data_IF_515583034639
#
_entry.id   IF_515583034639
#
_cell.length_a   1.000
_cell.length_b   1.000
_cell.length_c   1.000
_cell.angle_alpha   90.00
_cell.angle_beta   90.00
_cell.angle_gamma   90.00
#
_symmetry.space_group_name_H-M   'P 1'
#
loop_
_entity.id
_entity.type
_entity.pdbx_description
1 polymer ?
#
# COMPACT_ATOMS: atom_id res chain seq x y z
N UNK A 1 7.80 17.97 39.91
CA UNK A 1 7.46 16.58 38.49
C UNK A 1 6.11 16.56 39.25
N UNK A 2 5.39 15.80 37.69
CA UNK A 2 4.24 14.88 37.91
C UNK A 2 4.69 13.02 37.57
N UNK A 3 4.01 12.62 38.07
CA UNK A 3 3.92 11.04 37.94
C UNK A 3 4.51 10.85 36.32
N UNK A 4 4.23 11.03 35.24
CA UNK A 4 4.89 10.33 34.11
C UNK A 4 5.87 10.99 33.15
N UNK A 5 6.13 11.98 34.15
CA UNK A 5 7.41 12.72 33.33
C UNK A 5 8.45 12.35 34.23
N UNK A 6 8.08 11.33 35.66
CA UNK A 6 8.87 11.25 36.46
C UNK A 6 9.11 9.48 35.78
N UNK A 7 8.34 8.48 35.33
CA UNK A 7 8.71 7.59 34.74
C UNK A 7 9.23 7.77 33.31
N UNK A 8 8.88 8.56 32.98
CA UNK A 8 9.86 9.09 31.77
C UNK A 8 11.66 9.03 31.79
N UNK A 9 11.82 9.78 32.75
CA UNK A 9 12.63 9.90 33.38
C UNK A 9 13.76 9.25 34.31
N UNK A 10 13.48 8.16 34.48
CA UNK A 10 13.62 6.87 35.63
C UNK A 10 14.80 6.47 34.69
N UNK A 11 14.88 5.83 33.32
CA UNK A 11 16.26 5.78 32.35
C UNK A 11 17.35 6.31 32.29
N UNK A 12 16.86 7.77 32.24
CA UNK A 12 17.77 8.74 31.89
C UNK A 12 18.76 9.22 33.60
N UNK A 13 17.62 9.26 34.90
CA UNK A 13 18.31 9.12 36.19
C UNK A 13 19.17 8.05 36.64
N UNK A 14 18.97 6.45 36.24
CA UNK A 14 19.75 5.78 36.38
C UNK A 14 21.04 5.96 35.85
N UNK A 15 20.63 6.34 34.59
CA UNK A 15 22.00 6.17 33.45
C UNK A 15 22.80 7.24 33.51
N UNK A 16 22.85 8.35 34.50
CA UNK A 16 22.86 9.91 35.12
C UNK A 16 22.99 10.79 33.73
N UNK A 17 21.98 10.42 32.92
CA UNK A 17 22.08 11.30 31.66
C UNK A 17 21.13 12.62 31.91
N UNK A 18 20.55 12.75 33.09
CA UNK A 18 19.45 14.08 33.11
C UNK A 18 20.65 15.02 33.56
N UNK A 19 20.03 15.96 33.24
CA UNK A 19 20.68 17.53 33.59
C UNK A 19 20.53 17.69 35.36
N UNK A 20 21.81 18.42 36.19
CA UNK A 20 21.65 18.72 37.52
C UNK A 20 20.70 19.41 37.36
N UNK A 21 19.69 20.30 37.11
CA UNK A 21 17.89 20.86 37.39
C UNK A 21 17.40 19.78 37.47
N UNK A 22 16.78 19.17 36.25
CA UNK A 22 16.20 18.08 36.38
C UNK A 22 16.05 17.00 37.31
N UNK A 23 17.53 16.39 37.37
CA UNK A 23 17.66 16.06 38.94
C UNK A 23 17.60 15.96 40.12
N UNK A 24 17.26 17.61 40.53
CA UNK A 24 16.69 18.19 41.63
C UNK A 24 15.53 18.29 41.71
N UNK A 25 14.87 18.19 40.65
CA UNK A 25 13.43 17.99 40.84
C UNK A 25 12.73 16.41 40.97
N UNK A 26 13.46 15.83 40.35
CA UNK A 26 13.51 14.18 39.85
C UNK A 26 13.87 14.08 41.54
N UNK A 27 14.77 13.96 42.60
CA UNK A 27 14.94 14.08 44.02
C UNK A 27 13.71 14.15 45.20
N UNK A 28 13.57 15.74 44.40
CA UNK A 28 12.53 16.00 45.31
C UNK A 28 11.16 15.21 45.43
N UNK A 29 10.98 14.29 43.91
CA UNK A 29 9.72 13.96 44.08
C UNK A 29 10.36 12.82 44.69
N UNK A 30 11.29 12.24 44.47
CA UNK A 30 11.47 11.10 45.16
C UNK A 30 11.21 11.27 46.92
N UNK A 31 11.50 11.99 47.18
CA UNK A 31 11.49 12.44 48.94
C UNK A 31 10.48 12.38 49.28
N UNK A 32 9.30 13.37 48.18
CA UNK A 32 8.13 13.39 48.40
C UNK A 32 7.11 12.11 48.28
N UNK A 33 7.21 11.03 47.18
CA UNK A 33 6.72 9.95 46.61
C UNK A 33 7.44 8.57 47.51
N UNK A 34 7.25 7.75 49.10
CA UNK A 34 8.08 6.66 49.27
C UNK A 34 8.08 5.74 48.37
N UNK A 35 6.88 5.41 47.36
CA UNK A 35 6.83 4.49 46.78
C UNK A 35 7.49 4.40 45.35
N UNK A 36 7.73 5.71 44.61
CA UNK A 36 8.63 6.11 43.51
C UNK A 36 10.04 5.66 43.94
N UNK A 37 10.39 5.77 44.79
CA UNK A 37 11.88 5.49 45.88
C UNK A 37 11.94 3.65 45.89
N UNK A 38 11.06 3.42 46.34
CA UNK A 38 10.94 2.03 46.64
C UNK A 38 11.09 1.18 45.22
N UNK A 39 10.50 1.69 44.09
CA UNK A 39 10.36 1.50 42.57
C UNK A 39 12.20 1.29 42.15
N UNK A 40 12.17 2.84 42.45
CA UNK A 40 14.03 3.24 41.85
C UNK A 40 15.03 2.07 42.71
N UNK A 41 14.57 1.58 43.47
CA UNK A 41 15.78 1.15 44.48
C UNK A 41 15.59 -0.32 43.99
N UNK A 42 14.54 -0.75 43.55
CA UNK A 42 14.04 -2.28 42.71
C UNK A 42 14.67 -2.53 41.59
N UNK A 43 14.85 -1.13 40.71
CA UNK A 43 15.50 -1.25 39.36
C UNK A 43 16.86 -1.14 39.60
N UNK A 44 17.46 0.14 40.86
CA UNK A 44 18.94 -0.74 41.05
C UNK A 44 19.72 -1.70 41.13
N UNK A 45 18.85 -2.16 41.96
CA UNK A 45 18.85 -3.63 42.53
C UNK A 45 18.93 -4.86 41.04
N UNK A 46 18.31 -4.43 40.53
CA UNK A 46 17.49 -5.22 39.29
C UNK A 46 18.90 -4.75 38.34
N UNK A 47 19.52 -3.59 38.07
CA UNK A 47 20.32 -3.20 37.17
C UNK A 47 21.35 -3.76 37.92
N UNK A 48 22.31 -3.68 39.27
CA UNK A 48 23.10 -4.90 39.65
C UNK A 48 23.30 -5.69 39.86
N UNK A 49 22.31 -7.07 39.80
CA UNK A 49 22.10 -7.91 39.52
C UNK A 49 22.47 -8.86 38.44
N UNK A 50 21.85 -7.84 37.26
CA UNK A 50 22.10 -7.99 35.45
C UNK A 50 23.50 -7.70 35.56
N UNK A 51 23.93 -6.84 35.93
CA UNK A 51 25.49 -5.93 35.43
C UNK A 51 26.61 -7.73 36.50
N UNK A 52 25.94 -8.40 37.67
CA UNK A 52 26.91 -9.37 37.55
C UNK A 52 27.10 -10.64 37.06
N UNK A 53 25.85 -10.74 36.35
CA UNK A 53 25.68 -12.22 35.06
C UNK A 53 26.79 -11.99 34.04
N UNK A 54 27.47 -13.27 34.07
CA UNK A 54 28.52 -13.41 33.44
C UNK A 54 28.33 -13.00 31.74
N UNK A 55 29.54 -12.51 31.64
CA UNK A 55 29.54 -12.08 29.95
C UNK A 55 29.45 -13.23 29.21
N UNK A 56 28.60 -13.40 28.34
CA UNK A 56 28.51 -14.48 27.41
C UNK A 56 29.10 -13.77 26.23
N UNK A 57 30.60 -14.91 26.12
CA UNK A 57 31.14 -14.40 24.73
C UNK A 57 31.19 -15.20 23.66
N UNK A 58 30.20 -14.28 22.30
CA UNK A 58 29.89 -14.91 21.39
C UNK A 58 31.51 -15.55 20.77
N UNK A 59 31.22 -15.87 19.89
CA UNK A 59 32.10 -16.47 18.43
C UNK A 59 32.72 -15.47 18.31
N UNK A 60 34.20 -15.57 17.64
CA UNK A 60 34.07 -13.49 16.84
C UNK A 60 34.30 -13.45 15.89
N UNK A 61 33.63 -14.45 15.04
CA UNK A 61 32.84 -14.38 13.56
C UNK A 61 31.46 -14.34 13.76
N UNK A 62 30.75 -13.88 14.85
CA UNK A 62 28.96 -13.74 14.85
C UNK A 62 28.50 -12.52 14.24
N UNK A 63 29.09 -11.13 14.66
CA UNK A 63 28.90 -10.33 13.62
C UNK A 63 29.19 -9.95 12.25
N UNK A 64 30.38 -11.00 11.86
CA UNK A 64 30.50 -11.02 10.24
C UNK A 64 29.39 -11.82 9.96
N UNK A 65 29.03 -12.90 10.81
CA UNK A 65 27.78 -13.82 9.81
C UNK A 65 26.45 -13.06 9.71
N UNK A 66 26.68 -12.27 10.79
CA UNK A 66 24.93 -11.83 11.57
C UNK A 66 24.84 -10.39 10.00
N UNK A 67 26.21 -9.94 9.75
CA UNK A 67 25.73 -8.85 8.84
C UNK A 67 26.09 -9.51 7.37
N UNK A 68 26.87 -10.68 7.02
CA UNK A 68 26.40 -11.60 5.77
C UNK A 68 24.55 -11.82 5.58
N UNK A 69 23.93 -12.22 6.69
CA UNK A 69 22.88 -12.97 6.46
C UNK A 69 22.29 -11.24 6.32
N UNK A 70 22.04 -10.09 6.92
CA UNK A 70 21.75 -8.74 6.34
C UNK A 70 21.85 -8.42 5.37
N UNK A 71 22.96 -8.94 4.77
CA UNK A 71 23.20 -8.63 3.37
C UNK A 71 22.48 -9.40 2.32
N UNK A 72 22.64 -10.76 2.57
CA UNK A 72 21.42 -11.76 1.61
C UNK A 72 19.98 -11.03 2.03
N UNK A 73 19.36 -10.65 2.61
CA UNK A 73 18.16 -10.41 2.91
C UNK A 73 17.91 -8.95 2.43
N UNK A 74 18.89 -7.97 2.11
CA UNK A 74 18.73 -7.05 1.85
C UNK A 74 18.42 -7.42 0.58
N UNK A 75 19.77 -7.78 -0.17
CA UNK A 75 19.82 -8.48 -1.63
C UNK A 75 18.24 -9.27 -2.45
N UNK A 76 17.87 -10.35 -1.21
CA UNK A 76 16.74 -10.81 -1.78
C UNK A 76 15.48 -10.04 -1.94
N UNK A 77 15.23 -9.23 -1.18
CA UNK A 77 14.41 -7.93 -1.48
C UNK A 77 14.63 -7.37 -2.58
N UNK A 78 15.47 -6.63 -2.78
CA UNK A 78 15.87 -6.21 -3.92
C UNK A 78 15.72 -6.72 -5.31
N UNK A 79 15.82 -7.93 -5.58
CA UNK A 79 15.58 -9.16 -6.51
C UNK A 79 14.31 -9.03 -6.51
N UNK A 80 13.31 -9.00 -5.73
CA UNK A 80 11.63 -8.94 -5.72
C UNK A 80 11.42 -8.12 -6.77
N UNK A 81 11.83 -6.63 -6.57
CA UNK A 81 11.62 -5.60 -7.59
C UNK A 81 11.82 -5.69 -8.62
N UNK A 82 13.65 -6.13 -9.01
CA UNK A 82 14.06 -6.01 -10.41
C UNK A 82 13.74 -7.07 -10.99
N UNK A 83 12.28 -7.36 -11.20
CA UNK A 83 11.51 -8.97 -12.11
C UNK A 83 11.32 -7.93 -13.47
N UNK A 84 12.46 -7.51 -13.93
CA UNK A 84 12.41 -6.88 -15.55
C UNK A 84 10.82 -6.40 -15.99
N UNK A 85 10.55 -5.46 -14.79
CA UNK A 85 9.22 -4.61 -15.33
C UNK A 85 9.75 -4.03 -16.94
N UNK A 86 8.74 -3.57 -17.79
CA UNK A 86 8.91 -2.84 -18.42
C UNK A 86 7.66 -1.93 -18.31
N UNK A 87 8.27 -0.31 -18.74
CA UNK A 87 7.30 0.39 -17.99
C UNK A 87 6.48 0.38 -16.77
N UNK A 88 7.30 -0.48 -15.96
CA UNK A 88 6.23 -0.86 -14.51
C UNK A 88 5.84 -1.92 -14.46
N UNK A 89 5.15 -2.54 -15.66
CA UNK A 89 4.27 -3.92 -15.76
C UNK A 89 4.93 -4.89 -16.06
N UNK A 90 4.43 -5.82 -15.61
CA UNK A 90 5.21 -7.15 -15.78
C UNK A 90 5.12 -7.69 -17.51
N UNK A 91 6.22 -8.01 -18.53
CA UNK A 91 5.84 -8.05 -19.80
C UNK A 91 5.04 -8.67 -20.23
N UNK A 92 4.30 -9.37 -19.76
CA UNK A 92 2.61 -10.19 -19.91
C UNK A 92 2.00 -9.02 -20.54
N UNK A 93 1.87 -8.19 -19.31
CA UNK A 93 0.38 -7.23 -19.43
C UNK A 93 1.05 -6.21 -20.37
N UNK A 94 2.30 -5.84 -20.26
CA UNK A 94 2.62 -4.79 -21.21
C UNK A 94 1.99 -4.80 -22.61
N UNK A 95 2.35 -6.48 -23.22
CA UNK A 95 2.36 -6.77 -24.33
C UNK A 95 0.82 -6.57 -24.69
N UNK A 96 -0.07 -7.09 -23.88
CA UNK A 96 -1.45 -6.95 -23.79
C UNK A 96 -2.22 -5.61 -23.79
N UNK A 97 -1.47 -4.69 -22.89
CA UNK A 97 -1.82 -3.21 -23.16
C UNK A 97 -1.13 -2.49 -24.29
N UNK A 98 -0.13 -2.80 -24.38
CA UNK A 98 -0.29 -2.11 -25.86
C UNK A 98 -0.54 -2.92 -27.59
N UNK A 99 -0.95 -4.34 -27.20
CA UNK A 99 -1.58 -4.56 -28.50
C UNK A 99 -3.29 -3.90 -28.15
N UNK A 100 -3.56 -3.48 -26.85
CA UNK A 100 -4.88 -2.98 -27.30
C UNK A 100 -5.10 -1.40 -27.79
N UNK A 101 -3.60 -0.95 -27.22
CA UNK A 101 -3.50 0.25 -27.58
C UNK A 101 -3.79 0.77 -29.64
N UNK A 102 -2.69 -0.82 -29.80
CA UNK A 102 -2.69 -0.45 -31.23
C UNK A 102 -4.37 -1.03 -32.28
N UNK A 103 -5.19 -1.93 -31.52
CA UNK A 103 -6.16 -2.47 -31.65
C UNK A 103 -7.19 -0.67 -31.78
N UNK A 104 -6.86 -0.04 -31.02
CA UNK A 104 -7.84 1.23 -30.92
C UNK A 104 -7.13 2.15 -31.98
N UNK A 105 -6.14 2.14 -32.09
CA UNK A 105 -5.54 3.27 -33.32
C UNK A 105 -6.04 2.50 -34.83
N UNK A 106 -6.17 1.34 -35.06
CA UNK A 106 -6.50 0.84 -35.95
C UNK A 106 -8.08 0.98 -36.50
N UNK A 107 -9.28 1.12 -35.35
CA UNK A 107 -10.24 1.56 -35.64
C UNK A 107 -10.22 2.79 -35.31
N UNK A 108 -9.59 3.50 -34.71
CA UNK A 108 -9.38 4.93 -35.24
C UNK A 108 -9.88 5.55 -36.84
N UNK A 109 -8.51 4.51 -37.26
CA UNK A 109 -7.83 4.78 -38.75
C UNK A 109 -9.68 4.29 -39.28
N UNK A 110 -9.61 3.08 -39.38
CA UNK A 110 -11.22 2.37 -40.35
C UNK A 110 -12.43 3.11 -39.94
N UNK A 111 -12.77 3.69 -38.81
CA UNK A 111 -13.53 4.58 -38.72
C UNK A 111 -13.39 5.85 -39.59
N UNK A 112 -12.69 6.11 -39.17
CA UNK A 112 -12.06 7.44 -40.13
C UNK A 112 -12.28 7.54 -41.46
N UNK A 113 -11.81 6.40 -41.95
CA UNK A 113 -11.63 5.86 -43.66
C UNK A 113 -12.77 5.38 -44.21
N UNK A 114 -13.78 4.65 -43.11
CA UNK A 114 -15.10 4.53 -43.81
C UNK A 114 -16.22 5.52 -43.57
N UNK A 115 -15.93 6.71 -43.02
CA UNK A 115 -16.37 8.00 -43.29
C UNK A 115 -16.34 8.78 -44.32
N UNK A 116 -14.95 8.23 -45.24
CA UNK A 116 -14.74 8.89 -46.60
C UNK A 116 -15.29 8.37 -48.00
N UNK A 117 -15.35 6.65 -47.48
CA UNK A 117 -16.05 6.11 -48.45
C UNK A 117 -17.82 6.30 -49.09
N UNK A 118 -18.44 6.77 -47.81
CA UNK A 118 -19.80 7.13 -47.77
C UNK A 118 -19.90 8.36 -48.46
N UNK A 119 -18.70 9.20 -48.89
CA UNK A 119 -19.48 9.85 -49.43
C UNK A 119 -19.12 10.44 -51.34
N UNK A 120 -18.66 9.16 -51.97
CA UNK A 120 -18.52 9.53 -53.17
C UNK A 120 -19.01 7.78 -53.51
N UNK A 121 -20.17 8.04 -53.46
CA UNK A 121 -21.13 6.39 -53.77
C UNK A 121 -22.33 6.96 -54.68
N UNK A 122 -21.72 7.58 -56.11
CA UNK A 122 -22.49 7.64 -57.23
C UNK A 122 -22.84 6.15 -57.75
N UNK A 123 -23.72 5.44 -57.75
CA UNK A 123 -24.39 4.34 -58.10
C UNK A 123 -25.11 4.31 -59.53
N UNK A 124 -24.11 4.04 -60.74
CA UNK A 124 -24.43 3.71 -62.08
C UNK A 124 -24.90 2.47 -61.90
N UNK A 125 -26.53 2.22 -62.89
CA UNK A 125 -26.65 1.03 -62.72
C UNK A 125 -26.14 0.04 -63.60
N UNK A 126 -26.95 -1.72 -62.92
CA UNK A 126 -26.78 -2.66 -64.09
C UNK A 126 -27.20 -3.61 -63.25
N UNK A 127 -28.96 -4.12 -64.24
CA UNK A 127 -29.33 -5.21 -63.60
C UNK A 127 -29.75 -5.78 -65.20
N UNK A 128 -29.71 -6.92 -65.44
CA UNK A 128 -30.56 -7.96 -64.83
C UNK A 128 -30.83 -9.20 -64.31
N UNK A 129 -31.36 -10.26 -64.27
CA UNK A 129 -33.16 -10.50 -64.49
C UNK A 129 -33.34 -11.73 -63.98
N UNK A 130 -34.55 -11.90 -63.07
CA UNK A 130 -35.85 -12.69 -62.63
C UNK A 130 -34.87 -14.57 -62.32
N UNK A 131 -35.39 -14.19 -61.01
CA UNK A 131 -36.71 -15.66 -60.99
C UNK A 131 -37.05 -15.35 -59.39
N UNK A 132 -38.08 -15.23 -59.23
CA UNK A 132 -39.37 -15.39 -58.05
C UNK A 132 -39.69 -17.31 -57.05
N UNK A 133 -40.01 -17.36 -56.38
CA UNK A 133 -40.69 -16.94 -55.15
C UNK A 133 -40.49 -17.79 -53.67
N UNK A 134 -40.99 -17.92 -52.99
CA UNK A 134 -41.30 -16.73 -51.95
C UNK A 134 -41.01 -16.91 -50.76
N UNK A 135 -41.08 -15.72 -49.86
CA UNK A 135 -40.38 -15.34 -48.34
C UNK A 135 -41.43 -15.90 -47.16
N UNK A 136 -41.17 -16.95 -46.39
CA UNK A 136 -42.38 -17.48 -45.06
C UNK A 136 -41.51 -15.98 -44.34
N UNK A 137 -42.57 -15.39 -43.23
CA UNK A 137 -42.88 -14.09 -43.24
C UNK A 137 -42.88 -15.50 -41.28
N UNK A 138 -42.01 -14.79 -40.51
CA UNK A 138 -41.51 -14.83 -38.89
C UNK A 138 -41.70 -13.39 -38.72
N UNK A 139 -42.46 -13.42 -37.81
CA UNK A 139 -43.19 -12.60 -36.37
C UNK A 139 -41.75 -12.21 -35.56
N UNK A 140 -41.02 -11.02 -35.52
CA UNK A 140 -40.33 -10.55 -34.59
C UNK A 140 -41.57 -10.15 -33.52
N UNK A 141 -41.42 -10.84 -32.54
CA UNK A 141 -42.30 -10.58 -31.71
C UNK A 141 -41.74 -11.47 -30.21
N UNK A 142 -41.36 -12.22 -30.47
CA UNK A 142 -41.29 -13.03 -29.17
C UNK A 142 -39.89 -13.59 -28.83
N UNK A 143 -39.00 -12.61 -29.49
CA UNK A 143 -37.46 -12.67 -28.53
C UNK A 143 -37.33 -12.20 -27.75
N UNK A 144 -37.83 -11.45 -26.64
CA UNK A 144 -37.46 -10.25 -25.35
C UNK A 144 -37.83 -10.77 -24.28
N UNK A 145 -38.70 -11.94 -24.31
CA UNK A 145 -38.79 -12.46 -23.06
C UNK A 145 -38.14 -13.73 -21.89
N UNK A 146 -37.24 -14.62 -22.72
CA UNK A 146 -36.23 -15.59 -22.37
C UNK A 146 -35.08 -15.74 -21.23
N UNK A 147 -34.32 -14.06 -21.00
CA UNK A 147 -33.18 -13.65 -20.30
C UNK A 147 -33.45 -12.94 -18.95
N UNK A 148 -34.56 -12.46 -18.87
CA UNK A 148 -34.58 -11.81 -17.61
C UNK A 148 -34.21 -12.52 -15.99
N UNK A 149 -33.16 -12.86 -15.51
CA UNK A 149 -32.35 -14.04 -14.39
C UNK A 149 -33.29 -12.82 -13.53
N UNK A 150 -34.33 -13.19 -12.50
CA UNK A 150 -34.33 -12.49 -11.43
C UNK A 150 -33.30 -12.65 -10.56
N UNK A 151 -32.81 -11.48 -10.00
CA UNK A 151 -31.83 -11.26 -8.91
C UNK A 151 -32.16 -10.36 -8.24
N UNK A 152 -32.60 -10.99 -7.16
CA UNK A 152 -33.02 -9.63 -5.51
C UNK A 152 -32.11 -8.40 -5.89
N UNK A 153 -32.77 -6.92 -5.72
CA UNK A 153 -31.89 -6.65 -5.45
C UNK A 153 -31.57 -6.42 -4.08
N UNK A 154 -30.09 -6.76 -3.57
CA UNK A 154 -29.58 -6.79 -2.54
C UNK A 154 -29.09 -4.75 -2.71
N UNK A 155 -30.18 -4.20 -1.55
CA UNK A 155 -29.99 -2.71 -0.88
C UNK A 155 -28.87 -2.46 0.05
N UNK A 156 -27.87 -1.89 -0.65
CA UNK A 156 -26.27 -1.43 0.27
C UNK A 156 -26.55 -0.23 0.65
N UNK A 157 -26.84 0.14 1.67
CA UNK A 157 -27.52 1.77 1.90
C UNK A 157 -25.91 2.38 1.52
N UNK A 158 -26.00 3.13 1.11
CA UNK A 158 -24.68 3.74 0.73
C UNK A 158 -25.16 5.19 1.92
N UNK A 159 -24.29 5.25 2.75
CA UNK A 159 -24.40 6.33 3.87
C UNK A 159 -23.10 6.66 3.76
N UNK A 160 -22.95 8.11 2.79
CA UNK A 160 -21.93 8.48 2.46
C UNK A 160 -21.25 9.51 3.66
N UNK A 161 -20.55 9.06 4.39
CA UNK A 161 -19.31 9.36 5.26
C UNK A 161 -18.04 9.74 4.09
N UNK A 162 -18.03 11.07 4.11
CA UNK A 162 -17.01 12.32 3.43
C UNK A 162 -15.82 11.35 4.68
N UNK A 163 -14.77 11.43 3.74
CA UNK A 163 -13.68 11.27 4.23
C UNK A 163 -12.86 12.30 4.93
N UNK A 164 -13.07 12.66 6.21
CA UNK A 164 -12.35 13.21 7.05
C UNK A 164 -11.00 13.32 6.30
N UNK A 165 -10.26 14.22 5.61
CA UNK A 165 -8.69 14.38 5.03
C UNK A 165 -8.06 14.88 6.56
N UNK A 166 -7.52 13.95 7.34
CA UNK A 166 -6.34 14.28 8.34
C UNK A 166 -5.42 14.85 7.92
N UNK A 167 -4.92 15.99 8.61
CA UNK A 167 -3.68 16.44 8.36
C UNK A 167 -2.59 16.37 9.48
N UNK A 168 -1.48 15.59 9.20
CA UNK A 168 -0.34 15.24 9.61
C UNK A 168 0.57 16.40 9.35
N UNK A 169 0.81 17.25 8.77
CA UNK A 169 1.59 18.25 8.78
C UNK A 169 2.02 19.25 10.18
N UNK A 170 1.96 18.43 11.24
CA UNK A 170 2.09 18.73 13.04
C UNK A 170 2.97 17.90 12.87
N UNK A 171 3.16 16.54 12.38
CA UNK A 171 4.22 15.36 12.90
C UNK A 171 4.99 15.07 12.87
N UNK A 172 5.60 15.60 11.72
CA UNK A 172 7.14 15.27 11.28
C UNK A 172 7.31 16.13 11.39
N UNK A 173 9.02 16.06 12.45
CA UNK A 173 10.10 16.52 12.36
C UNK A 173 11.47 15.61 11.61
N UNK A 174 11.75 15.65 10.70
CA UNK A 174 13.34 15.03 10.49
C UNK A 174 14.48 15.67 11.19
N UNK A 175 14.64 15.16 11.73
CA UNK A 175 16.13 15.55 12.39
C UNK A 175 17.34 15.55 11.56
N UNK A 176 17.75 16.70 10.46
CA UNK A 176 18.47 16.49 10.16
C UNK A 176 20.39 16.22 10.49
N UNK A 177 20.88 15.56 10.07
CA UNK A 177 22.41 15.00 10.62
C UNK A 177 23.04 16.09 10.02
#
# INVERSE_FOLDING_TARGET
MNRYQFEDSISDYIENKLSLSKRKEFDSYLNENPEAKNMISSIESNVELLNTLPKSKVNKKFNAQLLKKINILKKENNRKYNKGTILGFAPMHATILSGLFASLIFLCIQLYTSKKMTENVNYANQTPENKMEPVDKINIADLDEQNRLNTPKDSIKHDSLKPQKKDFSSKIHLVND
#
